data_IF_934192277301
#
_entry.id   IF_934192277301
#
_cell.length_a   1.000
_cell.length_b   1.000
_cell.length_c   1.000
_cell.angle_alpha   90.00
_cell.angle_beta   90.00
_cell.angle_gamma   90.00
#
_symmetry.space_group_name_H-M   'P 1'
#
loop_
_entity.id
_entity.type
_entity.pdbx_description
1 polymer ?
#
# COMPACT_ATOMS: atom_id res chain seq x y z
N UNK A 1 0.54 -4.57 -3.54
CA UNK A 1 2.12 -5.81 -3.13
C UNK A 1 3.19 -5.48 -3.33
N UNK A 2 3.70 -4.41 -4.11
CA UNK A 2 5.01 -4.28 -4.27
C UNK A 2 5.66 -3.37 -2.81
N UNK A 3 4.65 -2.72 -2.31
CA UNK A 3 5.00 -2.31 -0.79
C UNK A 3 5.20 -3.61 0.09
N UNK A 4 4.54 -4.26 -0.09
CA UNK A 4 4.57 -5.31 1.19
C UNK A 4 5.95 -6.39 0.55
N UNK A 5 5.98 -6.38 -0.21
CA UNK A 5 7.73 -7.37 -0.65
C UNK A 5 8.54 -6.13 -0.77
N UNK A 6 8.19 -4.72 -0.85
CA UNK A 6 9.14 -3.97 -0.02
C UNK A 6 9.58 -4.01 1.44
N UNK A 7 8.73 -3.76 2.35
CA UNK A 7 8.32 -4.25 3.86
C UNK A 7 9.30 -5.46 3.72
N UNK A 8 9.07 -6.67 3.39
CA UNK A 8 9.37 -7.94 3.27
C UNK A 8 11.17 -8.09 2.79
N UNK A 9 11.89 -6.87 1.88
CA UNK A 9 12.65 -6.97 1.38
C UNK A 9 13.22 -8.31 0.61
N UNK A 10 11.80 -8.65 -0.37
CA UNK A 10 12.30 -9.40 -1.17
C UNK A 10 13.53 -9.42 -2.22
N UNK A 11 13.08 -8.21 -2.58
CA UNK A 11 14.33 -7.88 -4.05
C UNK A 11 15.12 -8.35 -3.38
N UNK A 12 16.19 -7.87 -2.29
CA UNK A 12 17.22 -8.66 -1.78
C UNK A 12 17.83 -9.86 -2.18
N UNK A 13 16.69 -11.05 -1.79
CA UNK A 13 16.75 -12.27 -1.94
C UNK A 13 16.52 -13.06 -3.41
N UNK A 14 16.24 -11.68 -4.62
CA UNK A 14 15.87 -12.52 -5.63
C UNK A 14 17.61 -12.38 -6.52
N UNK A 15 16.98 -14.00 -7.48
CA UNK A 15 18.51 -13.43 -8.60
C UNK A 15 18.40 -12.88 -9.56
N UNK A 16 18.70 -11.96 -9.57
CA UNK A 16 18.82 -11.21 -10.97
C UNK A 16 19.69 -11.47 -11.72
N UNK A 17 19.98 -11.01 -13.51
CA UNK A 17 20.83 -11.21 -14.18
C UNK A 17 21.88 -9.84 -14.07
N UNK A 18 22.78 -9.50 -14.51
CA UNK A 18 23.67 -8.06 -14.49
C UNK A 18 23.04 -6.94 -14.50
N UNK A 19 22.60 -6.99 -16.44
CA UNK A 19 21.08 -6.32 -16.87
C UNK A 19 20.13 -5.71 -15.91
N UNK A 20 19.56 -6.56 -15.63
CA UNK A 20 18.37 -6.51 -14.73
C UNK A 20 18.83 -5.99 -13.44
N UNK A 21 19.70 -6.19 -12.75
CA UNK A 21 19.88 -5.04 -11.64
C UNK A 21 20.64 -3.71 -12.19
N UNK A 22 21.76 -3.70 -13.07
CA UNK A 22 21.66 -2.35 -13.41
C UNK A 22 20.96 -1.56 -14.05
N UNK A 23 19.12 -1.93 -14.05
CA UNK A 23 18.48 -1.51 -14.82
C UNK A 23 17.32 -1.13 -13.76
N UNK A 24 17.07 -1.09 -12.15
CA UNK A 24 16.75 -1.10 -10.88
C UNK A 24 15.98 -2.86 -10.73
N UNK A 25 16.16 -3.37 -11.38
CA UNK A 25 14.34 -4.51 -11.34
C UNK A 25 14.42 -5.28 -9.92
N UNK A 26 15.56 -5.43 -9.05
CA UNK A 26 15.55 -5.62 -7.81
C UNK A 26 14.24 -4.72 -7.02
N UNK A 27 14.18 -3.30 -7.51
CA UNK A 27 13.15 -2.43 -6.99
C UNK A 27 11.65 -2.24 -7.93
N UNK A 28 11.73 -2.81 -8.72
CA UNK A 28 10.70 -2.93 -9.85
C UNK A 28 9.30 -3.35 -9.06
N UNK A 29 8.39 -2.23 -9.60
CA UNK A 29 7.35 -2.31 -8.86
C UNK A 29 6.78 -3.99 -9.40
N UNK A 30 6.64 -4.52 -10.44
CA UNK A 30 5.96 -5.38 -11.43
C UNK A 30 6.70 -6.94 -11.05
N UNK A 31 8.04 -6.53 -11.13
CA UNK A 31 9.44 -7.41 -10.21
C UNK A 31 9.02 -8.34 -9.00
N UNK A 32 8.87 -7.08 -7.70
CA UNK A 32 7.90 -7.43 -6.53
C UNK A 32 6.55 -7.66 -6.24
N UNK A 33 6.04 -7.26 -6.91
CA UNK A 33 4.76 -8.08 -7.11
C UNK A 33 4.38 -9.64 -7.47
N UNK A 34 5.56 -9.67 -8.51
CA UNK A 34 5.71 -11.47 -8.68
C UNK A 34 6.34 -12.08 -7.86
N UNK A 35 7.67 -11.25 -7.25
CA UNK A 35 7.73 -12.10 -6.02
C UNK A 35 7.00 -12.20 -4.80
N UNK A 36 6.21 -11.41 -4.70
CA UNK A 36 5.66 -11.80 -3.29
C UNK A 36 4.26 -12.79 -3.58
N UNK A 37 3.60 -13.08 -5.15
CA UNK A 37 3.11 -13.83 -5.50
C UNK A 37 3.71 -15.52 -5.35
N UNK A 38 5.21 -15.05 -5.72
CA UNK A 38 5.76 -16.50 -5.69
C UNK A 38 6.16 -16.89 -4.52
N UNK A 39 6.05 -15.99 -3.70
CA UNK A 39 6.46 -16.49 -1.89
C UNK A 39 5.22 -17.12 -1.29
N UNK A 40 4.01 -16.33 -1.68
CA UNK A 40 2.31 -16.85 -1.38
C UNK A 40 2.31 -18.39 -1.67
N UNK A 41 2.65 -18.20 -2.86
CA UNK A 41 2.52 -20.18 -3.43
C UNK A 41 3.40 -21.00 -3.03
N UNK A 42 4.56 -20.83 -2.45
CA UNK A 42 5.86 -21.40 -1.87
C UNK A 42 5.24 -22.03 -0.33
N UNK A 43 4.49 -20.34 0.42
CA UNK A 43 3.75 -20.70 1.90
C UNK A 43 2.34 -22.10 1.18
N UNK A 44 2.15 -21.62 0.28
CA UNK A 44 0.87 -22.62 -0.37
C UNK A 44 1.50 -24.25 -0.30
N UNK A 45 2.69 -24.32 -0.79
CA UNK A 45 2.96 -25.81 -1.16
C UNK A 45 3.30 -26.52 -0.15
N UNK A 46 4.33 -25.36 0.63
CA UNK A 46 4.95 -25.99 1.94
C UNK A 46 4.11 -25.95 3.59
N UNK A 47 3.09 -25.42 3.10
CA UNK A 47 2.20 -25.29 4.42
C UNK A 47 0.67 -25.55 4.38
N UNK A 48 0.11 -25.39 3.10
CA UNK A 48 -0.94 -26.01 2.59
C UNK A 48 -1.90 -24.57 3.17
N UNK A 49 -3.78 -24.31 2.50
CA UNK A 49 -4.46 -23.50 2.64
C UNK A 49 -4.29 -22.22 3.50
N UNK A 50 -4.54 -22.61 4.81
CA UNK A 50 -4.38 -22.14 5.94
C UNK A 50 -3.40 -21.55 6.41
N UNK A 51 -1.37 -21.68 5.94
CA UNK A 51 -0.48 -20.90 6.08
C UNK A 51 -0.61 -19.96 5.71
N UNK A 52 -1.16 -20.00 3.95
CA UNK A 52 -0.83 -19.36 3.64
C UNK A 52 -2.28 -18.25 3.93
N UNK A 53 -3.18 -18.80 3.99
CA UNK A 53 -3.98 -17.47 4.48
C UNK A 53 -3.75 -16.58 6.40
N UNK A 54 -3.14 -17.20 6.95
CA UNK A 54 -2.79 -16.83 8.16
C UNK A 54 -1.46 -15.85 7.61
N UNK A 55 -0.56 -15.90 6.83
CA UNK A 55 0.20 -15.01 6.43
C UNK A 55 -0.30 -13.77 5.65
N UNK A 56 -1.42 -14.07 4.72
CA UNK A 56 -2.02 -12.93 3.67
C UNK A 56 -2.97 -11.71 4.97
N UNK A 57 -3.49 -12.51 6.11
CA UNK A 57 -4.24 -11.99 6.68
C UNK A 57 -3.37 -10.93 7.87
N UNK A 58 -1.91 -11.78 8.31
CA UNK A 58 -1.36 -10.60 9.40
C UNK A 58 -0.72 -9.57 8.50
N UNK A 59 -0.46 -9.65 7.14
CA UNK A 59 0.16 -8.67 6.17
C UNK A 59 -0.83 -7.25 5.53
N UNK A 60 -1.81 -8.14 5.47
CA UNK A 60 -2.88 -7.18 4.40
C UNK A 60 -3.99 -6.41 5.48
N UNK A 61 -3.95 -7.50 6.62
CA UNK A 61 -5.17 -6.75 7.78
C UNK A 61 -4.35 -5.39 8.30
N UNK A 62 -2.99 -5.30 8.73
CA UNK A 62 -2.40 -4.14 9.51
C UNK A 62 -2.69 -3.08 8.06
N UNK A 63 -3.19 -3.48 6.87
CA UNK A 63 -2.56 -2.92 5.81
C UNK A 63 -3.88 -1.77 5.83
N UNK A 64 -5.12 -2.88 5.74
CA UNK A 64 -6.38 -2.49 5.67
C UNK A 64 -6.80 -1.64 7.29
N UNK A 65 -6.52 -1.88 8.42
CA UNK A 65 -6.89 -1.17 9.80
C UNK A 65 -5.72 0.29 9.46
N UNK A 66 -4.83 0.91 8.72
CA UNK A 66 -4.45 2.13 8.34
C UNK A 66 -5.54 2.76 7.46
N UNK A 67 -6.07 1.92 6.32
CA UNK A 67 -6.70 2.14 5.65
C UNK A 67 -8.32 3.06 5.99
N UNK A 68 -8.58 1.71 6.80
CA UNK A 68 -9.88 2.70 7.54
C UNK A 68 -9.83 3.82 8.06
N UNK A 69 -8.96 3.44 9.07
CA UNK A 69 -8.44 4.75 10.36
C UNK A 69 -8.80 5.98 9.25
N UNK A 70 -7.94 6.18 7.69
CA UNK A 70 -8.19 7.23 6.63
C UNK A 70 -9.56 7.47 6.55
N UNK A 71 -10.39 6.79 6.36
CA UNK A 71 -11.54 6.59 5.68
C UNK A 71 -12.72 6.97 6.80
N UNK A 72 -12.39 6.75 8.01
CA UNK A 72 -13.08 6.82 9.10
C UNK A 72 -13.11 8.32 9.69
N UNK A 73 -11.76 8.60 9.58
CA UNK A 73 -11.59 10.17 10.08
C UNK A 73 -12.03 11.19 9.16
N UNK A 74 -12.08 11.10 7.89
CA UNK A 74 -12.69 11.49 6.52
C UNK A 74 -13.97 11.78 7.08
N UNK A 75 -14.69 10.72 6.98
CA UNK A 75 -15.79 10.47 7.18
C UNK A 75 -16.50 11.46 8.46
N UNK A 76 -16.04 11.03 9.21
CA UNK A 76 -16.11 12.01 10.77
C UNK A 76 -16.04 13.45 10.46
N UNK A 77 -14.85 14.00 9.76
CA UNK A 77 -14.55 15.46 9.37
C UNK A 77 -15.73 15.92 8.53
N UNK A 78 -16.34 15.34 7.92
CA UNK A 78 -17.52 15.70 6.62
C UNK A 78 -18.98 15.82 7.59
N UNK A 79 -18.95 14.69 8.27
CA UNK A 79 -20.27 14.48 9.08
C UNK A 79 -20.42 15.80 10.42
N UNK A 80 -19.06 16.16 10.63
CA UNK A 80 -18.67 17.36 11.62
C UNK A 80 -19.40 19.06 10.91
N UNK A 81 -19.06 18.88 9.59
CA UNK A 81 -18.77 19.93 8.59
C UNK A 81 -20.15 20.29 8.52
N UNK A 82 -21.19 19.36 8.09
CA UNK A 82 -22.18 18.83 7.34
C UNK A 82 -23.53 19.54 8.61
N UNK A 83 -23.05 19.10 9.55
CA UNK A 83 -23.98 19.36 10.98
C UNK A 83 -23.46 20.75 11.31
N UNK A 84 -22.42 21.49 11.08
CA UNK A 84 -22.12 22.95 11.64
C UNK A 84 -22.17 23.87 10.25
N UNK A 85 -22.66 23.30 9.24
CA UNK A 85 -23.29 24.16 8.02
C UNK A 85 -21.61 24.52 7.71
N UNK A 86 -20.34 24.07 7.66
CA UNK A 86 -19.23 24.42 7.58
C UNK A 86 -19.24 23.63 5.72
N UNK A 87 -18.32 24.34 5.11
CA UNK A 87 -17.95 24.50 3.65
C UNK A 87 -16.49 23.62 4.09
N UNK A 88 -16.59 22.40 3.50
CA UNK A 88 -14.85 22.14 3.50
C UNK A 88 -14.10 22.09 2.19
N UNK A 89 -13.18 22.94 1.69
CA UNK A 89 -12.56 22.58 0.61
C UNK A 89 -11.00 22.04 0.81
N UNK A 90 -10.99 21.31 -0.42
CA UNK A 90 -9.92 20.27 -0.35
C UNK A 90 -8.77 20.88 -1.36
N UNK A 91 -7.69 21.21 -1.21
CA UNK A 91 -6.49 21.42 -1.90
C UNK A 91 -5.29 20.27 -2.18
N UNK A 92 -5.00 20.24 -3.55
CA UNK A 92 -3.36 19.07 -3.09
C UNK A 92 -2.82 20.36 -3.62
N UNK A 93 -1.75 19.73 -2.71
CA UNK A 93 -0.61 20.49 -2.05
C UNK A 93 0.60 19.56 -3.28
N UNK A 94 0.61 18.24 -3.05
CA UNK A 94 1.79 17.52 -3.43
C UNK A 94 1.00 15.65 -4.03
N UNK A 95 1.99 15.74 -4.83
CA UNK A 95 1.67 14.05 -5.47
C UNK A 95 2.84 14.01 -5.61
N UNK A 96 3.23 12.53 -4.91
CA UNK A 96 4.44 11.45 -5.24
C UNK A 96 4.33 10.21 -5.29
N UNK A 97 5.18 9.51 -5.53
CA UNK A 97 5.11 8.06 -5.88
C UNK A 97 4.96 7.52 -6.94
N UNK A 98 5.39 6.31 -7.56
CA UNK A 98 4.49 5.60 -8.75
C UNK A 98 2.97 5.58 -8.89
N UNK A 99 2.04 5.19 -9.84
CA UNK A 99 1.15 5.49 -10.24
C UNK A 99 0.19 4.44 -9.38
N UNK A 100 0.77 3.36 -8.68
CA UNK A 100 0.20 2.05 -7.86
C UNK A 100 0.65 2.85 -6.65
N UNK A 101 1.18 3.63 -5.77
CA UNK A 101 1.58 3.85 -4.68
C UNK A 101 1.45 5.64 -4.57
N UNK A 102 0.79 6.21 -5.68
CA UNK A 102 0.84 7.40 -5.20
C UNK A 102 0.46 7.98 -3.48
N UNK A 103 1.17 9.53 -3.14
CA UNK A 103 1.05 9.45 -2.10
C UNK A 103 0.70 11.17 -2.46
N UNK A 104 -0.67 11.60 -1.84
CA UNK A 104 -0.96 12.82 -2.00
C UNK A 104 -1.29 13.76 -0.40
N UNK A 105 -0.92 14.56 -0.74
CA UNK A 105 -0.68 15.55 0.33
C UNK A 105 -1.96 16.85 0.11
N UNK A 106 -2.61 16.73 0.80
CA UNK A 106 -4.10 17.55 0.47
C UNK A 106 -4.00 18.91 1.67
N UNK A 107 -4.34 20.21 1.54
CA UNK A 107 -5.41 21.34 2.64
C UNK A 107 -6.17 20.89 2.67
N UNK A 108 -6.89 20.72 4.06
CA UNK A 108 -8.55 20.46 4.28
C UNK A 108 -8.90 22.03 5.09
N UNK A 109 -9.68 23.07 4.32
CA UNK A 109 -9.61 24.20 5.24
C UNK A 109 -11.42 24.71 4.60
N UNK A 110 -11.62 25.13 6.17
CA UNK A 110 -13.00 25.72 6.53
C UNK A 110 -13.19 26.99 5.30
N UNK A 111 -14.80 27.46 4.76
CA UNK A 111 -15.08 28.36 4.24
C UNK A 111 -16.32 28.87 4.92
N UNK A 112 -16.30 29.91 5.30
CA UNK A 112 -17.40 30.38 6.36
C UNK A 112 -18.61 31.30 4.98
#
# INVERSE_FOLDING_TARGET
LSKLSRELKLGSYGYFSKGERNTGGPNRDSILCDMFESLLGAIYLDGGLEEANSFIKRLLLTDIEHKKLYYDSKSKLQEYAQKNNITLCYNLISECGPEHEKEYKVNVFSVH
#
